data_IF_102983136759
#
_entry.id   IF_102983136759
#
_cell.length_a   1.000
_cell.length_b   1.000
_cell.length_c   1.000
_cell.angle_alpha   90.00
_cell.angle_beta   90.00
_cell.angle_gamma   90.00
#
_symmetry.space_group_name_H-M   'P 1'
#
loop_
_entity.id
_entity.type
_entity.pdbx_description
1 polymer ?
#
# COMPACT_ATOMS: atom_id res chain seq x y z
N UNK A 1 17.92 7.03 -18.92
CA UNK A 1 16.71 5.80 -19.48
C UNK A 1 15.25 5.43 -18.76
N UNK A 2 14.51 5.39 -19.05
CA UNK A 2 13.19 4.81 -18.91
C UNK A 2 13.09 3.76 -18.92
N UNK A 3 13.19 2.65 -18.16
CA UNK A 3 12.64 1.13 -18.56
C UNK A 3 11.38 1.33 -18.41
N UNK A 4 11.17 0.70 -20.15
CA UNK A 4 9.42 0.17 -19.74
C UNK A 4 8.89 -0.97 -18.95
N UNK A 5 9.88 -1.99 -18.23
CA UNK A 5 9.69 -2.40 -17.08
C UNK A 5 9.02 -1.92 -15.98
N UNK A 6 9.53 -0.73 -15.53
CA UNK A 6 8.88 -0.16 -14.46
C UNK A 6 7.75 0.37 -14.65
N UNK A 7 7.15 0.69 -15.52
CA UNK A 7 5.56 0.90 -15.89
C UNK A 7 4.84 -0.15 -15.86
N UNK A 8 5.02 -1.22 -16.24
CA UNK A 8 4.33 -2.36 -15.85
C UNK A 8 4.54 -2.90 -14.65
N UNK A 9 5.31 -2.74 -13.55
CA UNK A 9 5.06 -2.58 -12.33
C UNK A 9 3.99 -1.97 -11.68
N UNK A 10 3.89 -0.76 -12.25
CA UNK A 10 2.39 0.17 -11.84
C UNK A 10 1.00 -0.46 -12.19
N UNK A 11 1.64 -0.89 -13.50
CA UNK A 11 0.19 -1.43 -14.11
C UNK A 11 -0.05 -2.84 -13.26
N UNK A 12 0.29 -3.75 -12.84
CA UNK A 12 0.71 -5.30 -12.34
C UNK A 12 -0.16 -4.82 -11.12
N UNK A 13 0.27 -3.98 -10.03
CA UNK A 13 0.52 -4.02 -9.02
C UNK A 13 -0.85 -4.19 -8.15
N UNK A 14 -1.85 -2.92 -8.62
CA UNK A 14 -3.32 -2.77 -8.92
C UNK A 14 -3.65 -4.42 -8.77
N UNK A 15 -3.43 -5.00 -10.06
CA UNK A 15 -4.31 -6.39 -10.21
C UNK A 15 -3.97 -7.37 -9.64
N UNK A 16 -2.53 -7.63 -9.12
CA UNK A 16 -2.02 -8.38 -8.02
C UNK A 16 -2.53 -7.92 -6.59
N UNK A 17 -2.50 -7.04 -6.21
CA UNK A 17 -3.50 -6.40 -4.85
C UNK A 17 -4.56 -6.92 -4.73
N UNK A 18 -5.52 -6.40 -5.82
CA UNK A 18 -6.90 -7.18 -6.14
C UNK A 18 -7.42 -8.51 -6.27
N UNK A 19 -6.68 -9.36 -6.89
CA UNK A 19 -6.74 -10.55 -6.76
C UNK A 19 -5.97 -10.95 -5.41
N UNK A 20 -4.99 -10.80 -5.01
CA UNK A 20 -4.92 -11.27 -3.70
C UNK A 20 -5.80 -10.45 -2.34
N UNK A 21 -6.26 -9.43 -2.36
CA UNK A 21 -6.98 -9.25 -1.43
C UNK A 21 -8.52 -9.97 -1.69
N UNK A 22 -9.06 -10.30 -2.84
CA UNK A 22 -9.36 -11.38 -2.97
C UNK A 22 -9.86 -12.12 -2.33
N UNK A 23 -8.45 -13.15 -2.63
CA UNK A 23 -8.22 -14.79 -2.48
C UNK A 23 -7.99 -14.90 -1.07
N UNK A 24 -7.17 -14.02 -0.04
CA UNK A 24 -7.47 -13.88 1.11
C UNK A 24 -8.71 -13.45 2.08
N UNK A 25 -9.24 -12.58 1.65
CA UNK A 25 -10.59 -12.27 2.12
C UNK A 25 -11.56 -13.75 1.99
N UNK A 26 -11.31 -14.57 0.68
CA UNK A 26 -12.41 -15.76 1.25
C UNK A 26 -11.42 -16.73 2.31
N UNK A 27 -10.17 -16.63 2.37
CA UNK A 27 -9.46 -17.36 3.21
C UNK A 27 -9.76 -16.75 4.68
N UNK A 28 -9.91 -15.48 5.00
CA UNK A 28 -9.88 -15.31 6.49
C UNK A 28 -11.53 -15.49 6.86
N UNK A 29 -11.47 -16.19 7.93
CA UNK A 29 -13.07 -16.86 9.01
C UNK A 29 -13.32 -15.42 9.22
N UNK A 30 -14.71 -15.28 8.63
CA UNK A 30 -15.57 -14.46 8.97
C UNK A 30 -15.20 -13.36 8.33
N UNK A 31 -14.05 -12.76 7.69
CA UNK A 31 -13.82 -11.44 6.87
C UNK A 31 -15.26 -11.06 6.05
N UNK A 32 -15.42 -9.94 5.88
CA UNK A 32 -16.00 -9.20 4.98
C UNK A 32 -16.08 -8.13 3.98
N UNK A 33 -15.88 -7.93 2.66
CA UNK A 33 -15.41 -7.19 2.28
C UNK A 33 -15.95 -6.01 1.59
N UNK A 34 -17.02 -5.84 2.95
CA UNK A 34 -18.26 -4.85 3.20
C UNK A 34 -18.25 -4.29 4.51
N UNK A 35 -17.61 -4.48 5.06
CA UNK A 35 -17.56 -4.72 6.97
C UNK A 35 -15.87 -4.16 7.45
N UNK A 36 -14.94 -5.40 7.04
CA UNK A 36 -13.81 -5.46 7.70
C UNK A 36 -13.06 -4.50 6.28
N UNK A 37 -12.11 -3.71 7.16
CA UNK A 37 -10.81 -3.35 6.15
C UNK A 37 -9.81 -4.03 5.45
N UNK A 38 -9.31 -4.01 4.34
CA UNK A 38 -8.59 -4.37 3.72
C UNK A 38 -6.96 -4.92 4.70
N UNK A 39 -6.55 -3.99 5.75
CA UNK A 39 -5.58 -4.13 6.69
C UNK A 39 -5.72 -5.10 7.77
N UNK A 40 -6.93 -5.51 8.13
CA UNK A 40 -7.81 -6.70 8.89
C UNK A 40 -6.82 -8.13 8.37
N UNK A 41 -6.99 -8.13 6.74
CA UNK A 41 -6.25 -9.59 6.99
C UNK A 41 -4.88 -9.97 6.88
N UNK A 42 -4.13 -8.07 7.32
CA UNK A 42 -2.93 -8.63 7.82
C UNK A 42 -3.04 -8.72 9.62
N UNK A 43 -4.34 -8.71 9.89
CA UNK A 43 -4.46 -8.71 11.41
C UNK A 43 -3.63 -9.64 12.57
N UNK A 44 -3.14 -9.51 13.23
CA UNK A 44 -2.17 -10.49 14.38
C UNK A 44 -2.73 -11.90 14.72
N UNK A 45 -1.94 -13.00 14.38
CA UNK A 45 -2.76 -14.04 15.07
C UNK A 45 -3.64 -14.81 13.75
N UNK A 46 -3.87 -14.01 12.64
CA UNK A 46 -4.77 -14.38 11.97
C UNK A 46 -4.09 -15.96 10.59
N UNK A 47 -5.01 -16.49 10.38
CA UNK A 47 -4.28 -17.38 9.13
C UNK A 47 -3.87 -17.04 7.83
N UNK A 48 -4.27 -15.76 7.86
CA UNK A 48 -3.69 -14.60 6.44
C UNK A 48 -3.01 -13.68 6.81
N UNK A 49 -2.93 -13.39 8.04
CA UNK A 49 -1.29 -12.51 8.69
C UNK A 49 -0.15 -12.39 7.69
N UNK A 50 0.64 -13.61 7.50
CA UNK A 50 1.50 -13.65 7.18
C UNK A 50 1.86 -13.65 5.35
N UNK A 51 0.68 -14.23 4.77
CA UNK A 51 0.40 -13.85 3.08
C UNK A 51 -0.22 -12.40 2.98
N UNK A 52 -1.23 -11.99 3.87
CA UNK A 52 -1.28 -10.76 3.24
C UNK A 52 -0.30 -9.86 3.84
N UNK A 53 1.05 -9.71 4.72
CA UNK A 53 2.11 -9.18 4.68
C UNK A 53 3.11 -9.03 3.75
N UNK A 54 3.07 -9.91 3.05
CA UNK A 54 3.53 -10.45 2.24
C UNK A 54 3.60 -9.64 0.71
N UNK A 55 2.03 -9.73 0.39
CA UNK A 55 1.13 -9.17 -0.33
C UNK A 55 0.99 -7.47 -0.58
N UNK A 56 1.41 -7.02 0.54
CA UNK A 56 1.19 -5.63 1.04
C UNK A 56 2.35 -5.16 0.56
N UNK A 57 3.86 -5.49 1.21
CA UNK A 57 4.98 -5.62 0.89
C UNK A 57 5.47 -5.53 -0.20
N UNK A 58 5.26 -6.21 -1.12
CA UNK A 58 5.34 -6.39 -2.59
C UNK A 58 4.53 -5.40 -3.10
N UNK A 59 3.13 -5.37 -2.96
CA UNK A 59 2.78 -4.40 -4.17
C UNK A 59 3.40 -3.05 -3.31
N UNK A 60 3.60 -2.59 -2.27
CA UNK A 60 4.20 -1.72 -1.50
C UNK A 60 5.68 -1.33 -2.64
N UNK A 61 6.41 -2.16 -2.66
CA UNK A 61 8.06 -2.03 -3.25
C UNK A 61 7.43 -1.76 -4.55
N UNK A 62 6.30 -2.57 -5.61
CA UNK A 62 6.09 -2.05 -7.05
C UNK A 62 5.78 -0.95 -7.04
N UNK A 63 5.01 -0.54 -6.17
CA UNK A 63 4.25 1.29 -6.27
C UNK A 63 4.94 2.41 -5.73
N UNK A 64 6.57 1.51 -5.18
CA UNK A 64 7.69 2.79 -4.97
C UNK A 64 8.64 2.61 -6.22
N UNK A 65 8.68 1.19 -6.83
CA UNK A 65 9.21 1.56 -8.07
C UNK A 65 9.11 1.94 -9.26
N UNK A 66 7.23 2.22 -9.06
CA UNK A 66 7.07 3.14 -10.31
C UNK A 66 6.66 4.55 -9.73
N UNK A 67 6.81 5.08 -8.71
CA UNK A 67 7.12 6.32 -8.23
C UNK A 67 8.26 6.75 -8.35
N UNK A 68 9.42 5.98 -8.35
CA UNK A 68 10.46 6.53 -8.54
C UNK A 68 11.30 6.52 -10.02
N UNK A 69 10.48 5.56 -10.70
CA UNK A 69 10.46 5.49 -12.19
C UNK A 69 9.53 7.13 -12.83
N UNK A 70 8.77 7.34 -12.17
CA UNK A 70 7.47 8.54 -12.48
C UNK A 70 8.71 10.20 -12.10
N UNK A 71 8.47 9.91 -10.95
CA UNK A 71 9.51 11.37 -10.00
C UNK A 71 11.07 11.15 -11.68
N UNK A 72 11.63 10.55 -11.68
CA UNK A 72 12.71 10.61 -12.89
C UNK A 72 12.17 10.74 -14.22
N UNK A 73 11.14 10.73 -14.51
CA UNK A 73 10.28 11.28 -15.91
C UNK A 73 9.75 12.73 -15.62
N UNK A 74 9.16 12.95 -14.36
CA UNK A 74 8.89 14.55 -14.17
C UNK A 74 9.66 15.56 -13.67
N UNK A 75 10.66 14.90 -13.11
CA UNK A 75 12.24 16.00 -12.74
C UNK A 75 12.25 17.22 -13.16
N UNK A 76 12.10 17.57 -14.38
CA UNK A 76 12.02 18.77 -15.18
C UNK A 76 10.87 19.58 -15.35
N UNK A 77 9.81 18.95 -14.45
CA UNK A 77 9.00 19.95 -14.14
C UNK A 77 8.58 20.27 -12.75
N UNK A 78 8.48 21.93 -11.93
CA UNK A 78 9.32 22.15 -10.54
C UNK A 78 7.65 21.32 -10.05
N UNK A 79 6.65 21.07 -10.67
CA UNK A 79 5.07 21.09 -9.61
C UNK A 79 4.68 19.39 -9.98
N UNK A 80 5.22 19.04 -11.23
CA UNK A 80 5.14 17.68 -11.68
C UNK A 80 5.75 16.68 -10.83
N UNK A 81 7.15 16.53 -10.51
CA UNK A 81 8.36 16.09 -9.57
C UNK A 81 7.47 15.54 -8.29
N UNK A 82 6.70 16.29 -7.28
CA UNK A 82 5.63 15.88 -6.46
C UNK A 82 5.44 14.64 -6.75
N UNK A 83 4.50 14.30 -7.58
CA UNK A 83 4.04 13.37 -7.81
C UNK A 83 4.70 12.17 -7.76
N UNK A 84 5.57 12.30 -7.96
CA UNK A 84 6.38 10.67 -8.37
C UNK A 84 6.58 10.53 -6.61
N UNK A 85 7.18 11.17 -5.59
CA UNK A 85 7.49 11.50 -4.46
C UNK A 85 6.08 11.23 -3.93
N UNK A 86 5.38 11.45 -4.03
CA UNK A 86 3.89 11.05 -3.49
C UNK A 86 3.45 9.97 -3.47
N UNK A 87 3.79 9.15 -4.83
CA UNK A 87 3.50 7.54 -5.12
C UNK A 87 4.44 7.08 -4.43
N UNK A 88 5.54 7.17 -3.99
CA UNK A 88 6.64 6.80 -3.68
C UNK A 88 5.96 6.20 -1.85
N UNK A 89 5.65 7.80 -1.53
CA UNK A 89 5.06 8.08 0.11
C UNK A 89 4.22 6.80 0.20
N UNK A 90 2.76 6.70 -0.84
CA UNK A 90 1.99 5.81 -0.54
C UNK A 90 2.81 4.67 -0.71
N UNK A 91 3.28 3.90 -1.52
CA UNK A 91 3.37 2.90 -1.96
C UNK A 91 4.47 2.31 0.06
N UNK A 92 5.57 2.73 0.54
CA UNK A 92 6.19 2.80 1.57
C UNK A 92 5.62 3.22 3.13
N UNK A 93 4.68 4.10 3.04
CA UNK A 93 3.43 4.22 4.36
C UNK A 93 2.35 2.95 4.21
N UNK A 94 1.87 3.08 3.24
CA UNK A 94 0.45 2.51 3.20
C UNK A 94 0.78 1.19 2.73
N UNK A 95 1.62 0.65 2.20
CA UNK A 95 1.55 -0.77 1.57
C UNK A 95 2.92 -1.22 2.55
N UNK A 96 4.03 -0.56 2.23
CA UNK A 96 5.41 -1.60 3.11
C UNK A 96 5.19 -1.25 4.84
N UNK A 97 4.66 -0.41 5.22
CA UNK A 97 4.00 -0.13 6.26
C UNK A 97 2.90 -0.96 6.96
N UNK A 98 1.88 -1.21 6.20
CA UNK A 98 1.14 -2.50 6.73
C UNK A 98 1.53 -3.70 6.47
N UNK A 99 2.11 -4.02 5.61
CA UNK A 99 3.44 -5.14 5.89
C UNK A 99 3.91 -5.72 7.15
N UNK A 100 4.90 -4.61 7.26
CA UNK A 100 5.75 -4.65 8.45
C UNK A 100 5.17 -4.12 9.60
N UNK A 101 3.88 -3.70 9.97
CA UNK A 101 3.24 -3.52 11.12
C UNK A 101 1.74 -3.80 10.83
N UNK A 102 1.58 -5.28 11.64
CA UNK A 102 0.39 -5.43 11.55
C UNK A 102 -0.42 -4.92 12.53
N UNK A 103 -1.80 -5.29 12.69
CA UNK A 103 -2.88 -4.41 13.20
C UNK A 103 -3.28 -5.64 13.86
N UNK A 104 -3.46 -5.21 15.61
CA UNK A 104 -3.99 -6.16 16.22
C UNK A 104 -5.33 -6.68 16.65
N UNK A 105 -5.66 -7.93 16.41
CA UNK A 105 -6.71 -8.50 16.63
C UNK A 105 -8.22 -8.08 17.22
N UNK A 106 -8.91 -7.85 16.36
CA UNK A 106 -10.20 -7.28 16.39
C UNK A 106 -10.83 -7.57 17.78
N UNK A 107 -11.14 -6.11 18.44
CA UNK A 107 -11.05 -6.23 20.24
C UNK A 107 -10.00 -6.40 21.02
N UNK A 108 -8.93 -6.31 20.70
CA UNK A 108 -7.86 -6.20 21.52
C UNK A 108 -7.59 -4.36 21.94
N UNK A 109 -6.56 -4.41 23.02
CA UNK A 109 -6.00 -2.84 23.49
C UNK A 109 -5.06 -2.81 22.39
N UNK A 110 -5.34 -1.33 21.42
CA UNK A 110 -4.04 -0.94 20.66
C UNK A 110 -2.89 -1.00 21.19
N UNK A 111 -1.81 -2.10 20.36
CA UNK A 111 -0.85 -1.71 20.34
C UNK A 111 0.11 -0.85 19.67
N UNK A 112 1.35 -0.54 20.22
CA UNK A 112 2.85 0.56 19.37
C UNK A 112 2.58 0.29 18.22
N UNK A 113 2.49 -1.10 17.68
CA UNK A 113 2.57 -1.35 16.29
C UNK A 113 1.56 -1.68 15.85
N UNK A 114 0.40 -1.90 15.99
CA UNK A 114 -0.66 -0.97 15.29
C UNK A 114 -0.92 0.20 15.69
N UNK A 115 -0.53 1.22 16.40
CA UNK A 115 -0.71 2.12 16.37
C UNK A 115 0.27 3.18 15.34
N UNK A 116 1.14 2.25 14.72
CA UNK A 116 2.30 2.52 13.90
C UNK A 116 1.50 2.69 12.47
N UNK A 117 1.25 1.27 12.46
CA UNK A 117 0.43 1.03 11.01
C UNK A 117 -0.52 2.31 10.65
N UNK A 118 -1.64 2.61 11.84
CA UNK A 118 -2.66 3.41 11.50
C UNK A 118 -2.08 4.79 11.12
N UNK A 119 -1.11 5.45 11.44
CA UNK A 119 -0.77 6.38 11.09
C UNK A 119 0.14 6.35 10.01
N UNK A 120 0.78 5.03 9.93
CA UNK A 120 1.72 4.81 8.43
C UNK A 120 0.68 5.15 7.61
N UNK A 121 -0.50 4.55 7.50
CA UNK A 121 -1.35 4.35 6.21
C UNK A 121 -2.42 5.63 6.17
N UNK A 122 -2.27 6.18 7.04
CA UNK A 122 -3.09 7.70 7.77
C UNK A 122 -2.30 8.68 6.48
N UNK A 123 -0.66 8.96 6.45
CA UNK A 123 0.19 9.37 6.24
C UNK A 123 0.24 9.07 4.57
N UNK A 124 0.10 7.85 4.00
CA UNK A 124 0.60 6.79 2.91
C UNK A 124 -1.01 7.50 1.95
N UNK A 125 -2.22 7.53 2.72
CA UNK A 125 -3.35 8.31 2.31
C UNK A 125 -3.31 9.31 1.68
N UNK A 126 -2.87 10.29 2.71
CA UNK A 126 -2.63 11.70 2.43
C UNK A 126 -1.81 12.01 1.02
N UNK A 127 -0.70 11.17 1.22
CA UNK A 127 -0.04 10.62 -0.23
C UNK A 127 -0.78 10.47 -1.23
N UNK A 128 -1.40 9.69 -1.50
CA UNK A 128 -2.39 9.67 -2.27
C UNK A 128 -3.18 10.74 -3.03
N UNK A 129 -3.92 10.86 -2.22
CA UNK A 129 -4.93 12.07 -2.01
C UNK A 129 -4.32 13.34 -2.88
N UNK A 130 -2.95 13.28 -2.64
CA UNK A 130 -2.28 14.66 -3.47
C UNK A 130 -1.77 14.89 -4.01
N UNK A 131 -1.59 13.30 -4.55
CA UNK A 131 -0.84 13.09 -5.89
C UNK A 131 -1.43 13.80 -7.44
N UNK A 132 -2.46 13.95 -7.52
CA UNK A 132 -3.29 14.18 -8.63
C UNK A 132 -3.06 16.11 -8.87
N UNK A 133 -3.15 16.56 -7.47
CA UNK A 133 -3.39 18.45 -6.98
C UNK A 133 -1.81 18.82 -8.48
N UNK A 134 -1.12 18.08 -8.68
CA UNK A 134 -0.15 19.11 -9.31
C UNK A 134 -0.46 18.83 -11.00
N UNK A 135 -1.46 18.09 -11.57
CA UNK A 135 -1.86 17.88 -12.53
C UNK A 135 -2.61 19.19 -12.88
N UNK A 136 -3.50 19.82 -11.76
CA UNK A 136 -4.71 20.80 -12.19
C UNK A 136 -4.00 22.26 -12.81
#
# INVERSE_FOLDING_TARGET
MVRRGFWLLGLSAPVLFALAVAMLGYLKPGYSHIYHTMSELGEAGSVTTQPAALVFTVTGIMITVFGYNLHRTLMRDDKMVWSGILVMLYGLLDFVGSGVFPVDASGSTASLVSTIHVYATLLGEFAAVGMPIWFL
#
